data_IF_002851166133
#
_entry.id   IF_002851166133
#
_cell.length_a   1.000
_cell.length_b   1.000
_cell.length_c   1.000
_cell.angle_alpha   90.00
_cell.angle_beta   90.00
_cell.angle_gamma   90.00
#
_symmetry.space_group_name_H-M   'P 1'
#
loop_
_entity.id
_entity.type
_entity.pdbx_description
1 polymer ?
#
# COMPACT_ATOMS: atom_id res chain seq x y z
N UNK A 1 5.81 19.44 36.52
CA UNK A 1 6.88 19.87 35.60
C UNK A 1 5.61 19.91 34.64
N UNK A 2 5.02 20.97 33.92
CA UNK A 2 4.25 21.59 32.62
C UNK A 2 5.12 21.53 31.42
N UNK A 3 4.93 19.98 30.40
CA UNK A 3 5.58 20.38 29.55
C UNK A 3 5.08 20.44 28.20
N UNK A 4 5.68 21.83 27.93
CA UNK A 4 4.96 22.16 26.49
C UNK A 4 4.91 21.09 25.38
N UNK A 5 3.81 21.75 23.82
CA UNK A 5 4.72 20.98 23.02
C UNK A 5 5.54 21.41 22.18
N UNK A 6 5.87 20.11 21.50
CA UNK A 6 6.50 21.09 20.37
C UNK A 6 6.21 20.76 18.95
N UNK A 7 6.07 22.50 18.12
CA UNK A 7 5.53 22.14 16.96
C UNK A 7 6.13 21.50 15.81
N UNK A 8 5.95 20.71 15.30
CA UNK A 8 5.57 20.01 14.09
C UNK A 8 5.94 20.50 12.50
N UNK A 9 5.28 22.10 12.84
CA UNK A 9 5.15 23.32 11.72
C UNK A 9 6.14 23.52 10.93
N UNK A 10 7.44 23.56 11.05
CA UNK A 10 8.74 24.10 10.67
C UNK A 10 9.37 23.54 9.27
N UNK A 11 8.87 21.59 9.16
CA UNK A 11 9.70 21.35 7.97
C UNK A 11 9.61 22.05 6.60
N UNK A 12 8.39 22.22 6.21
CA UNK A 12 7.63 22.26 5.07
C UNK A 12 7.37 23.55 4.45
N UNK A 13 7.78 24.80 4.95
CA UNK A 13 7.57 25.97 4.52
C UNK A 13 8.57 26.63 3.48
N UNK A 14 9.79 26.18 3.27
CA UNK A 14 10.91 26.71 1.75
C UNK A 14 10.53 26.00 0.78
N UNK A 15 9.78 26.08 -0.12
CA UNK A 15 9.41 26.56 -1.32
C UNK A 15 7.79 26.50 -1.77
N UNK A 16 8.10 27.83 -1.95
CA UNK A 16 6.68 28.39 -2.66
C UNK A 16 7.03 29.83 -2.87
N UNK A 17 7.26 30.26 -4.19
CA UNK A 17 7.59 31.39 -4.56
C UNK A 17 6.90 31.50 -5.92
N UNK A 18 5.38 31.41 -6.38
CA UNK A 18 4.61 31.54 -7.49
C UNK A 18 3.67 32.17 -7.53
N UNK A 19 3.86 33.59 -7.94
CA UNK A 19 2.70 34.95 -8.18
C UNK A 19 1.59 33.67 -9.35
N UNK A 20 0.44 33.88 -8.49
CA UNK A 20 -1.13 34.46 -9.35
C UNK A 20 -1.09 33.95 -10.75
N UNK A 21 -1.88 32.62 -10.23
CA UNK A 21 -2.75 32.44 -11.60
C UNK A 21 -4.74 32.98 -11.28
N UNK A 22 -5.26 32.76 -12.57
CA UNK A 22 -6.76 33.26 -12.08
C UNK A 22 -7.18 32.01 -11.65
N UNK A 23 -8.11 32.11 -11.24
CA UNK A 23 -9.46 31.48 -10.40
C UNK A 23 -10.50 31.10 -11.61
N UNK A 24 -9.95 29.67 -11.87
CA UNK A 24 -11.26 29.45 -12.62
C UNK A 24 -12.52 28.69 -12.05
N UNK A 25 -13.62 28.07 -12.43
CA UNK A 25 -15.26 28.46 -11.69
C UNK A 25 -15.13 27.02 -11.57
N UNK A 26 -15.98 26.98 -10.18
CA UNK A 26 -15.56 26.09 -9.07
C UNK A 26 -16.64 25.22 -9.35
N UNK A 27 -17.35 24.87 -10.80
CA UNK A 27 -18.28 23.95 -11.66
C UNK A 27 -17.96 22.72 -11.82
N UNK A 28 -16.78 22.42 -12.62
CA UNK A 28 -16.87 21.07 -12.17
C UNK A 28 -15.31 20.23 -12.03
N UNK A 29 -15.73 19.56 -11.13
CA UNK A 29 -14.89 18.72 -10.05
C UNK A 29 -15.10 17.96 -9.04
N UNK A 30 -16.91 18.35 -8.57
CA UNK A 30 -17.18 17.17 -7.24
C UNK A 30 -17.90 16.06 -8.70
N UNK A 31 -16.93 15.31 -8.63
CA UNK A 31 -17.48 14.02 -9.21
C UNK A 31 -18.38 13.33 -7.96
N UNK A 32 -19.24 13.55 -7.87
CA UNK A 32 -20.41 13.14 -7.00
C UNK A 32 -20.34 11.48 -7.01
N UNK A 33 -19.74 10.92 -6.43
CA UNK A 33 -19.41 9.25 -6.47
C UNK A 33 -20.67 8.75 -6.26
N UNK A 34 -21.10 8.10 -7.16
CA UNK A 34 -22.57 7.46 -6.36
C UNK A 34 -22.35 6.68 -5.62
N UNK A 35 -23.48 6.47 -4.93
CA UNK A 35 -23.65 5.16 -3.62
C UNK A 35 -23.37 3.64 -4.80
N UNK A 36 -22.46 2.80 -3.91
CA UNK A 36 -22.05 1.73 -4.55
C UNK A 36 -23.44 1.08 -4.93
N UNK A 37 -23.69 0.73 -5.54
CA UNK A 37 -24.86 0.07 -6.26
C UNK A 37 -24.89 -1.49 -5.98
N UNK A 38 -25.38 -2.20 -5.01
CA UNK A 38 -24.86 -2.77 -4.05
C UNK A 38 -25.45 -3.10 -2.42
N UNK A 39 -26.01 -1.65 -1.45
CA UNK A 39 -26.12 -1.99 -0.55
C UNK A 39 -27.19 -3.39 -0.56
N UNK A 40 -27.15 -3.57 -0.70
CA UNK A 40 -27.52 -5.23 0.59
C UNK A 40 -27.29 -4.55 1.61
N UNK A 41 -27.81 -3.79 2.77
CA UNK A 41 -27.60 -2.96 3.76
C UNK A 41 -26.80 -4.38 4.58
N UNK A 42 -25.73 -4.87 4.54
CA UNK A 42 -24.72 -5.77 5.22
C UNK A 42 -24.86 -5.50 6.80
N UNK A 43 -25.85 -5.51 7.23
CA UNK A 43 -26.31 -4.74 8.22
C UNK A 43 -25.55 -4.23 8.61
N UNK A 44 -25.16 -2.93 9.09
CA UNK A 44 -24.32 -1.76 9.54
C UNK A 44 -24.01 -2.67 11.29
N UNK A 45 -23.29 -3.20 10.98
CA UNK A 45 -23.11 -3.66 12.92
C UNK A 45 -23.37 -2.41 14.03
N UNK A 46 -23.95 -2.42 14.43
CA UNK A 46 -24.58 -1.42 15.17
C UNK A 46 -23.85 -1.18 16.87
N UNK A 47 -23.10 -2.34 17.04
CA UNK A 47 -22.17 -2.51 18.04
C UNK A 47 -20.62 -2.23 18.25
N UNK A 48 -20.63 -2.30 16.27
CA UNK A 48 -18.87 -1.61 16.26
C UNK A 48 -18.62 0.07 16.63
N UNK A 49 -18.04 0.28 17.30
CA UNK A 49 -17.58 1.70 16.98
C UNK A 49 -16.35 1.74 15.42
N UNK A 50 -17.12 2.67 14.51
CA UNK A 50 -16.08 3.05 13.08
C UNK A 50 -15.67 4.00 13.46
N UNK A 51 -14.71 4.67 13.76
CA UNK A 51 -13.93 6.03 13.22
C UNK A 51 -13.70 6.37 12.16
N UNK A 52 -13.87 7.84 11.34
CA UNK A 52 -12.62 7.52 10.65
C UNK A 52 -11.04 8.08 10.64
N UNK A 53 -10.31 7.73 10.14
CA UNK A 53 -8.51 8.19 10.36
C UNK A 53 -8.47 9.50 9.78
N UNK A 54 -8.94 9.67 8.01
CA UNK A 54 -8.93 11.04 7.36
C UNK A 54 -10.58 10.90 6.92
N UNK A 55 -11.02 12.31 6.73
CA UNK A 55 -12.26 12.55 6.38
C UNK A 55 -12.84 11.73 4.84
N UNK A 56 -11.94 10.79 3.94
CA UNK A 56 -11.97 10.21 2.95
C UNK A 56 -11.66 8.85 2.68
N UNK A 57 -11.00 8.85 3.43
CA UNK A 57 -9.66 7.52 3.51
C UNK A 57 -9.41 6.98 5.27
N UNK A 58 -9.46 5.66 4.99
CA UNK A 58 -9.11 5.03 6.36
C UNK A 58 -10.32 5.07 7.61
N UNK A 59 -10.50 3.95 8.23
CA UNK A 59 -11.32 4.20 9.44
C UNK A 59 -10.95 3.25 10.61
N UNK A 60 -10.66 3.39 11.47
CA UNK A 60 -10.75 2.82 13.00
C UNK A 60 -11.58 2.12 13.47
N UNK A 61 -11.73 0.65 14.16
CA UNK A 61 -12.95 -0.06 14.29
C UNK A 61 -12.40 -0.65 15.66
N UNK A 62 -13.18 -0.25 17.22
CA UNK A 62 -13.10 -0.18 17.84
C UNK A 62 -14.12 -1.41 18.68
N UNK A 63 -14.32 -2.04 19.64
CA UNK A 63 -15.20 -3.13 20.23
C UNK A 63 -15.65 -3.94 19.57
N UNK A 64 -14.65 -4.45 19.05
CA UNK A 64 -14.68 -5.78 17.80
C UNK A 64 -13.41 -6.63 18.43
N UNK A 65 -14.14 -7.53 18.46
CA UNK A 65 -12.98 -8.90 18.58
C UNK A 65 -13.18 -10.06 17.54
N UNK A 66 -12.08 -10.09 16.83
CA UNK A 66 -11.89 -10.95 15.29
C UNK A 66 -11.69 -12.27 15.82
N UNK A 67 -11.08 -12.59 17.17
CA UNK A 67 -10.95 -14.06 17.13
C UNK A 67 -12.33 -14.59 18.05
N UNK A 68 -12.90 -13.97 18.40
CA UNK A 68 -14.64 -14.31 18.96
C UNK A 68 -15.43 -14.45 17.31
N UNK A 69 -15.17 -13.72 16.76
CA UNK A 69 -15.94 -13.64 15.44
C UNK A 69 -15.33 -15.22 14.31
N UNK A 70 -14.64 -15.21 14.43
CA UNK A 70 -13.79 -16.69 13.58
C UNK A 70 -14.28 -17.56 14.59
N UNK A 71 -14.14 -17.69 15.12
CA UNK A 71 -15.10 -18.66 16.48
C UNK A 71 -16.38 -19.01 16.71
N UNK A 72 -17.30 -18.12 15.73
CA UNK A 72 -18.81 -18.00 15.77
C UNK A 72 -19.31 -19.13 14.85
N UNK A 73 -20.46 -19.19 14.87
CA UNK A 73 -21.13 -20.30 13.52
C UNK A 73 -20.91 -19.31 12.19
N UNK A 74 -20.53 -20.38 11.71
CA UNK A 74 -20.11 -20.71 9.99
C UNK A 74 -21.12 -18.99 9.70
N UNK A 75 -22.33 -19.13 9.76
CA UNK A 75 -23.44 -17.96 9.15
C UNK A 75 -22.99 -16.52 9.57
N UNK A 76 -22.49 -16.48 11.12
CA UNK A 76 -22.47 -15.37 11.61
C UNK A 76 -20.99 -14.93 11.74
N UNK A 77 -20.10 -15.72 11.23
CA UNK A 77 -18.44 -15.67 10.77
C UNK A 77 -18.53 -14.88 9.01
N UNK A 78 -19.27 -15.74 8.35
CA UNK A 78 -19.03 -15.19 6.71
C UNK A 78 -19.88 -13.99 6.69
N UNK A 79 -20.93 -13.38 7.88
CA UNK A 79 -21.76 -11.83 7.56
C UNK A 79 -20.95 -10.87 8.14
N UNK A 80 -19.87 -11.36 9.12
CA UNK A 80 -19.31 -9.87 9.60
C UNK A 80 -17.86 -10.22 8.44
N UNK A 81 -17.21 -11.20 8.40
CA UNK A 81 -16.27 -11.10 6.92
C UNK A 81 -16.33 -10.30 5.74
N UNK A 82 -17.63 -10.78 5.08
CA UNK A 82 -18.42 -10.22 4.26
C UNK A 82 -18.53 -8.27 4.35
N UNK A 83 -18.77 -7.58 5.56
CA UNK A 83 -19.23 -7.01 6.55
C UNK A 83 -17.39 -5.96 6.16
N UNK A 84 -16.48 -6.51 6.56
CA UNK A 84 -15.43 -6.42 7.04
C UNK A 84 -14.35 -6.24 5.70
N UNK A 85 -14.88 -7.00 4.39
CA UNK A 85 -14.52 -6.71 3.45
C UNK A 85 -15.33 -5.63 2.67
N UNK A 86 -16.59 -5.40 2.97
CA UNK A 86 -17.24 -3.87 2.33
C UNK A 86 -16.32 -2.98 3.00
N UNK A 87 -15.99 -2.82 4.42
CA UNK A 87 -15.31 -1.74 4.89
C UNK A 87 -14.16 -1.20 4.14
N UNK A 88 -13.06 -2.35 4.24
CA UNK A 88 -11.53 -2.22 3.08
C UNK A 88 -11.82 -1.43 1.89
N UNK A 89 -13.12 -2.26 1.00
CA UNK A 89 -13.15 -1.40 -0.36
C UNK A 89 -13.62 -0.14 -0.32
N UNK A 90 -14.71 0.17 0.67
CA UNK A 90 -14.90 1.36 0.81
C UNK A 90 -13.90 2.74 1.39
N UNK A 91 -13.19 1.99 2.47
CA UNK A 91 -12.39 3.11 3.06
C UNK A 91 -11.14 3.00 2.65
N UNK A 92 -10.59 1.82 1.65
CA UNK A 92 -9.21 1.40 1.59
C UNK A 92 -8.38 0.69 2.37
N UNK A 93 -8.61 1.58 3.98
CA UNK A 93 -7.78 0.94 5.01
C UNK A 93 -8.56 0.83 6.06
N UNK A 94 -8.50 -0.29 7.20
CA UNK A 94 -9.19 -0.80 7.96
C UNK A 94 -8.51 -0.84 8.95
N UNK A 95 -8.48 -0.52 10.22
CA UNK A 95 -7.83 -0.95 11.41
C UNK A 95 -8.49 -1.24 12.77
N UNK A 96 -8.77 -2.46 13.32
CA UNK A 96 -8.68 -3.05 14.41
C UNK A 96 -8.42 -2.64 14.99
N UNK A 97 -8.89 -2.25 16.21
CA UNK A 97 -7.70 -2.00 17.76
C UNK A 97 -7.92 -2.70 18.75
N UNK A 98 -6.60 -3.02 19.37
CA UNK A 98 -6.76 -3.84 20.45
C UNK A 98 -6.63 -5.66 20.24
N UNK A 99 -6.71 -6.26 18.97
CA UNK A 99 -7.16 -7.60 18.34
C UNK A 99 -6.03 -8.44 19.42
N UNK A 100 -5.78 -8.16 20.45
CA UNK A 100 -4.37 -9.01 21.34
C UNK A 100 -4.92 -10.59 21.37
N UNK A 101 -6.11 -11.18 21.36
CA UNK A 101 -6.64 -12.43 21.41
C UNK A 101 -6.16 -12.74 20.27
N UNK A 102 -6.07 -12.81 19.02
CA UNK A 102 -6.10 -12.80 17.64
C UNK A 102 -4.48 -13.65 17.63
N UNK A 103 -4.65 -15.18 16.93
CA UNK A 103 -3.39 -16.21 16.60
C UNK A 103 -3.27 -16.09 15.02
N UNK A 104 -2.10 -16.09 14.62
CA UNK A 104 -1.30 -16.78 13.37
C UNK A 104 -2.52 -17.35 12.61
N UNK A 105 -3.17 -17.84 12.98
CA UNK A 105 -4.60 -18.60 12.09
C UNK A 105 -5.57 -18.06 12.04
N UNK A 106 -5.42 -16.86 12.89
CA UNK A 106 -6.55 -15.79 12.52
C UNK A 106 -6.46 -15.19 11.60
N UNK A 107 -4.94 -14.16 11.33
CA UNK A 107 -4.42 -13.88 10.45
C UNK A 107 -4.89 -14.24 8.96
N UNK A 108 -4.84 -15.29 8.58
CA UNK A 108 -4.84 -16.19 7.71
C UNK A 108 -6.05 -16.65 7.41
N UNK A 109 -6.80 -16.42 8.24
CA UNK A 109 -7.94 -16.46 8.27
C UNK A 109 -9.07 -16.13 7.33
N UNK A 110 -8.57 -14.46 7.68
CA UNK A 110 -9.04 -13.13 7.52
C UNK A 110 -8.79 -12.89 5.98
N UNK A 111 -7.54 -12.99 6.00
CA UNK A 111 -6.84 -12.83 4.64
C UNK A 111 -7.53 -13.50 3.16
N UNK A 112 -7.48 -15.00 3.75
CA UNK A 112 -8.24 -15.98 2.93
C UNK A 112 -9.50 -15.59 2.19
N UNK A 113 -10.09 -14.52 3.16
CA UNK A 113 -11.80 -14.05 2.41
C UNK A 113 -11.67 -13.10 1.61
N UNK A 114 -10.61 -12.49 1.56
CA UNK A 114 -10.17 -11.28 0.06
C UNK A 114 -9.95 -12.40 -1.49
N UNK A 115 -9.76 -12.20 -2.14
CA UNK A 115 -9.15 -12.51 -3.38
C UNK A 115 -7.96 -13.17 -3.25
N UNK A 116 -7.74 -14.40 -3.32
CA UNK A 116 -6.53 -15.50 -3.47
C UNK A 116 -6.34 -16.51 -4.39
N UNK A 117 -5.38 -17.18 -4.69
CA UNK A 117 -5.25 -18.40 -5.02
C UNK A 117 -4.90 -19.36 -4.01
N UNK A 118 -5.84 -19.75 -4.14
CA UNK A 118 -6.53 -21.03 -3.24
C UNK A 118 -5.27 -22.47 -3.34
N UNK A 119 -4.51 -22.03 -4.36
CA UNK A 119 -3.51 -22.99 -5.11
C UNK A 119 -2.11 -23.16 -4.44
N UNK A 120 -1.72 -21.66 -3.79
CA UNK A 120 -0.49 -21.45 -3.43
C UNK A 120 0.23 -22.65 -2.40
N UNK A 121 1.32 -22.75 -3.01
CA UNK A 121 2.27 -23.36 -2.06
C UNK A 121 3.03 -22.40 -0.56
N UNK A 122 2.52 -22.06 0.13
CA UNK A 122 2.91 -20.37 0.67
C UNK A 122 4.19 -21.09 1.40
N UNK A 123 4.54 -22.07 1.44
CA UNK A 123 5.92 -22.59 2.58
C UNK A 123 7.03 -22.88 1.46
N UNK A 124 6.77 -22.52 0.04
CA UNK A 124 7.94 -22.82 -1.19
C UNK A 124 8.12 -21.41 -1.86
N UNK A 125 6.65 -20.72 -2.30
CA UNK A 125 6.56 -19.71 -2.96
C UNK A 125 6.56 -18.53 -1.57
N UNK A 126 7.86 -17.92 -2.16
CA UNK A 126 8.44 -16.43 -1.31
C UNK A 126 7.69 -15.65 -1.60
N UNK A 127 6.80 -15.48 -1.11
CA UNK A 127 5.84 -14.11 -1.60
C UNK A 127 6.78 -12.91 -0.48
N UNK A 128 7.72 -12.32 -0.53
CA UNK A 128 8.53 -11.48 0.22
C UNK A 128 9.55 -11.05 -1.65
N UNK A 129 8.71 -10.46 -2.08
CA UNK A 129 9.59 -9.24 -2.68
C UNK A 129 10.27 -8.47 -2.31
N UNK A 130 12.07 -8.65 -3.30
CA UNK A 130 13.11 -8.23 -3.03
C UNK A 130 13.92 -7.55 -1.88
N UNK A 131 13.23 -7.48 -0.94
CA UNK A 131 13.69 -6.23 0.28
C UNK A 131 13.59 -7.30 1.17
N UNK A 132 14.84 -8.46 1.43
CA UNK A 132 15.50 -9.28 1.99
C UNK A 132 14.28 -10.60 2.33
N UNK A 133 14.57 -11.85 2.74
CA UNK A 133 14.19 -12.75 2.91
C UNK A 133 13.00 -12.17 4.25
N UNK A 134 11.68 -12.30 3.93
CA UNK A 134 11.07 -12.14 5.39
C UNK A 134 11.27 -13.21 6.39
N UNK A 135 11.47 -13.43 7.56
CA UNK A 135 11.16 -14.66 8.07
C UNK A 135 9.75 -15.04 8.34
N UNK A 136 9.20 -16.12 8.09
CA UNK A 136 8.03 -17.14 8.05
C UNK A 136 8.18 -17.62 9.70
N UNK A 137 6.55 -18.08 9.53
CA UNK A 137 6.70 -18.88 10.63
C UNK A 137 6.22 -20.25 10.44
N UNK A 138 7.39 -20.82 11.05
CA UNK A 138 7.30 -22.61 10.65
C UNK A 138 6.21 -23.73 10.52
N UNK A 139 4.78 -23.00 11.61
CA UNK A 139 3.79 -23.74 11.43
C UNK A 139 2.55 -22.91 10.21
N UNK A 140 2.57 -21.64 10.01
CA UNK A 140 2.02 -20.94 9.97
C UNK A 140 2.50 -19.92 8.65
N UNK A 141 3.20 -20.71 7.24
CA UNK A 141 4.38 -19.84 6.77
C UNK A 141 3.45 -18.90 5.80
N UNK A 142 2.30 -18.67 5.58
CA UNK A 142 1.81 -17.73 5.23
C UNK A 142 2.22 -16.04 5.89
N UNK A 143 2.14 -15.88 7.22
CA UNK A 143 2.46 -14.99 8.49
C UNK A 143 3.97 -14.60 8.66
N UNK A 144 4.33 -13.55 7.68
CA UNK A 144 5.56 -13.31 7.69
C UNK A 144 5.68 -12.25 9.15
N UNK A 145 7.16 -12.40 9.36
CA UNK A 145 7.41 -11.66 10.99
C UNK A 145 8.19 -10.28 10.03
N UNK A 146 7.72 -8.75 10.25
CA UNK A 146 8.11 -7.77 9.42
C UNK A 146 8.87 -6.60 11.28
N UNK A 147 9.58 -6.21 10.86
CA UNK A 147 10.04 -4.95 11.60
C UNK A 147 11.88 -5.56 12.09
N UNK A 148 12.36 -4.81 13.07
CA UNK A 148 13.13 -5.07 14.22
C UNK A 148 13.11 -5.70 15.20
N UNK A 149 13.44 -6.99 15.26
CA UNK A 149 12.57 -7.83 16.69
C UNK A 149 14.28 -8.49 16.78
N UNK A 150 14.10 -9.35 18.00
CA UNK A 150 14.83 -10.62 18.26
C UNK A 150 14.14 -11.49 19.03
N UNK A 151 13.62 -12.72 18.73
CA UNK A 151 12.41 -13.48 18.99
C UNK A 151 12.89 -15.14 19.75
N UNK A 152 12.62 -15.79 20.66
CA UNK A 152 12.70 -16.59 21.03
C UNK A 152 11.72 -17.70 21.09
N UNK A 153 12.09 -18.63 20.41
CA UNK A 153 10.18 -20.00 19.97
C UNK A 153 9.33 -19.03 20.11
N UNK A 154 9.11 -18.11 19.17
CA UNK A 154 7.88 -17.23 18.77
C UNK A 154 7.36 -18.49 17.70
N UNK A 155 6.33 -19.23 18.32
CA UNK A 155 5.69 -20.02 17.65
C UNK A 155 6.03 -20.49 16.57
N UNK A 156 7.91 -21.35 17.09
CA UNK A 156 8.60 -22.43 16.59
C UNK A 156 9.21 -21.75 16.18
N UNK A 157 9.45 -20.90 15.85
CA UNK A 157 10.58 -19.82 15.40
C UNK A 157 12.07 -18.48 16.17
N UNK A 158 13.30 -18.95 16.32
CA UNK A 158 14.13 -18.54 16.68
C UNK A 158 14.94 -17.15 15.77
N UNK A 159 15.15 -16.05 16.13
CA UNK A 159 15.80 -15.06 15.19
C UNK A 159 15.69 -14.09 15.46
N UNK A 160 16.48 -13.05 14.57
CA UNK A 160 16.78 -11.60 14.73
C UNK A 160 16.25 -11.13 13.52
N UNK A 161 16.15 -9.70 13.32
CA UNK A 161 15.74 -8.93 12.30
C UNK A 161 16.45 -7.71 12.61
N UNK A 162 17.37 -7.13 11.65
CA UNK A 162 17.52 -5.24 11.98
C UNK A 162 16.33 -4.44 11.38
N UNK A 163 15.42 -4.89 10.67
CA UNK A 163 14.45 -4.63 10.09
C UNK A 163 15.22 -4.22 8.34
N UNK A 164 13.83 -4.02 7.30
CA UNK A 164 14.46 -3.75 5.85
C UNK A 164 15.33 -2.05 6.03
N UNK A 165 15.04 -0.77 7.24
CA UNK A 165 15.31 -0.28 7.35
C UNK A 165 16.44 0.59 8.97
N UNK A 166 16.78 -0.88 8.96
CA UNK A 166 17.71 -0.69 10.19
C UNK A 166 18.69 0.36 10.00
N UNK A 167 18.83 1.07 11.72
CA UNK A 167 19.94 2.19 12.00
C UNK A 167 21.15 1.84 10.83
N UNK A 168 21.76 0.91 10.79
CA UNK A 168 23.21 0.88 9.97
C UNK A 168 23.08 0.75 8.32
N UNK A 169 21.88 0.92 7.99
CA UNK A 169 21.10 0.69 6.53
C UNK A 169 21.23 2.22 6.00
N UNK A 170 20.22 2.99 7.26
CA UNK A 170 19.88 4.34 7.33
C UNK A 170 20.82 5.59 7.76
N UNK A 171 22.02 5.46 7.22
CA UNK A 171 23.08 6.61 7.34
C UNK A 171 22.24 7.93 6.71
N UNK A 172 21.61 7.42 6.08
CA UNK A 172 20.67 8.48 5.12
C UNK A 172 19.21 7.87 5.67
N UNK A 173 18.51 8.98 6.62
CA UNK A 173 17.47 8.85 7.39
C UNK A 173 16.25 9.27 5.72
N UNK A 174 16.52 9.63 4.56
CA UNK A 174 16.19 9.72 3.51
C UNK A 174 15.47 8.24 2.59
N UNK A 175 16.79 6.96 3.15
CA UNK A 175 16.17 5.87 1.92
C UNK A 175 15.17 5.31 3.21
N UNK A 176 14.43 5.14 3.69
CA UNK A 176 13.30 4.99 4.54
C UNK A 176 12.19 4.96 3.78
N UNK A 177 12.07 6.03 3.24
CA UNK A 177 10.63 6.60 2.35
C UNK A 177 10.99 5.83 1.52
N UNK A 178 9.92 4.64 0.79
CA UNK A 178 9.66 3.95 -0.60
C UNK A 178 8.38 3.62 -0.53
N UNK A 179 7.27 5.05 -1.00
CA UNK A 179 6.05 4.58 -1.57
C UNK A 179 6.04 3.41 -2.51
N UNK A 180 5.01 2.56 -2.07
CA UNK A 180 4.72 1.48 -3.11
C UNK A 180 3.48 1.38 -2.87
N UNK A 181 2.67 0.31 -3.49
CA UNK A 181 1.86 -0.88 -3.59
C UNK A 181 2.34 -1.92 -3.13
N UNK A 182 2.12 -2.56 -2.83
CA UNK A 182 2.61 -4.18 -2.45
C UNK A 182 2.30 -4.85 -3.87
N UNK A 183 3.58 -5.83 -4.43
CA UNK A 183 3.37 -6.83 -5.34
C UNK A 183 3.52 -6.17 -6.82
N UNK A 184 3.46 -5.17 -6.78
CA UNK A 184 3.69 -4.10 -8.20
C UNK A 184 4.59 -4.32 -8.91
N UNK A 185 5.77 -4.59 -8.30
CA UNK A 185 7.14 -5.31 -8.79
C UNK A 185 7.66 -6.62 -8.41
N UNK A 186 7.14 -7.59 -8.04
CA UNK A 186 7.90 -8.91 -7.97
C UNK A 186 6.80 -9.57 -8.06
N UNK A 187 5.37 -9.46 -8.35
CA UNK A 187 4.39 -10.51 -8.16
C UNK A 187 3.08 -9.66 -9.70
N UNK A 188 2.85 -11.34 -10.26
CA UNK A 188 2.09 -10.78 -11.27
C UNK A 188 0.82 -12.19 -11.18
N UNK A 189 -0.59 -12.04 -11.08
CA UNK A 189 -1.02 -10.34 -10.66
C UNK A 189 -0.42 -9.74 -9.10
N UNK A 190 -0.73 -8.48 -8.41
CA UNK A 190 -0.33 -8.22 -7.05
C UNK A 190 -1.52 -8.62 -6.59
N UNK A 191 -1.26 -8.70 -4.77
CA UNK A 191 -1.97 -9.32 -4.26
C UNK A 191 -3.25 -8.58 -3.68
N UNK A 192 -4.07 -9.06 -3.39
CA UNK A 192 -4.99 -8.31 -3.34
C UNK A 192 -5.41 -7.05 -1.78
N UNK A 193 -4.67 -7.47 -1.07
CA UNK A 193 -5.18 -7.48 0.48
C UNK A 193 -3.31 -7.56 0.67
N UNK A 194 -3.48 -6.36 1.82
CA UNK A 194 -2.11 -6.94 2.46
C UNK A 194 -2.75 -6.52 4.34
N UNK A 195 -2.92 -7.61 4.95
CA UNK A 195 -2.86 -7.48 6.11
C UNK A 195 -1.30 -7.29 7.22
N UNK A 196 -1.80 -6.50 8.16
CA UNK A 196 -0.57 -6.45 9.13
C UNK A 196 -0.95 -5.88 10.89
N UNK A 197 -0.54 -6.91 11.61
CA UNK A 197 -0.73 -6.87 12.53
C UNK A 197 0.18 -6.84 13.73
N UNK A 198 0.23 -6.04 14.49
CA UNK A 198 1.40 -5.13 15.82
C UNK A 198 1.50 -6.29 16.87
N UNK A 199 2.33 -6.73 16.79
CA UNK A 199 3.00 -7.35 18.26
C UNK A 199 3.83 -6.95 19.04
N UNK A 200 4.73 -6.30 18.55
CA UNK A 200 5.61 -4.99 19.19
C UNK A 200 5.61 -3.89 19.18
N UNK A 201 5.87 -3.03 19.64
CA UNK A 201 5.89 -1.66 19.34
C UNK A 201 7.09 -0.54 19.97
N UNK A 202 7.47 0.17 19.42
CA UNK A 202 8.49 1.06 20.31
C UNK A 202 7.95 1.84 20.97
N UNK A 203 8.17 2.94 21.95
CA UNK A 203 7.88 3.65 22.46
C UNK A 203 7.47 5.20 21.47
N UNK A 204 7.87 5.65 20.55
CA UNK A 204 7.97 6.42 19.87
C UNK A 204 8.34 6.29 18.44
N UNK A 205 8.06 6.49 17.61
CA UNK A 205 7.94 6.67 16.26
C UNK A 205 7.46 4.86 15.27
N UNK A 206 8.20 4.53 14.31
CA UNK A 206 8.04 3.73 13.30
C UNK A 206 6.43 3.21 12.76
N UNK A 207 5.82 4.51 12.70
CA UNK A 207 4.25 4.74 11.99
C UNK A 207 4.44 3.90 10.62
N UNK A 208 3.40 3.98 10.36
CA UNK A 208 3.22 3.33 8.73
C UNK A 208 2.45 5.03 7.84
N UNK A 209 2.90 5.45 7.00
CA UNK A 209 2.53 6.34 6.15
C UNK A 209 1.48 5.59 5.44
N UNK A 210 0.27 5.98 5.03
CA UNK A 210 -0.65 5.51 4.29
C UNK A 210 -0.38 6.64 3.05
N UNK A 211 -1.35 6.52 1.86
CA UNK A 211 -1.66 7.70 1.28
C UNK A 211 -3.37 6.94 0.43
N UNK A 212 -3.97 7.55 0.02
CA UNK A 212 -5.33 7.70 -0.81
C UNK A 212 -5.22 7.23 -1.97
N UNK A 213 -5.16 6.13 -2.94
CA UNK A 213 -4.57 6.15 -4.16
C UNK A 213 -5.88 6.70 -4.61
N UNK A 214 -7.01 6.76 -4.09
CA UNK A 214 -8.38 7.39 -4.91
C UNK A 214 -7.95 9.08 -5.22
N UNK A 215 -7.51 9.56 -4.14
CA UNK A 215 -6.96 11.19 -4.38
C UNK A 215 -6.05 11.24 -5.05
N UNK A 216 -5.03 10.21 -4.89
CA UNK A 216 -3.51 10.64 -5.79
C UNK A 216 -4.73 10.45 -7.29
N UNK A 217 -5.57 10.40 -7.65
CA UNK A 217 -5.78 9.51 -9.25
C UNK A 217 -6.56 10.95 -9.14
N UNK A 218 -7.57 11.20 -8.08
CA UNK A 218 -8.36 12.60 -8.88
C UNK A 218 -7.10 13.81 -9.17
N UNK A 219 -6.27 13.89 -8.63
CA UNK A 219 -4.90 15.20 -7.98
C UNK A 219 -4.79 15.05 -9.56
N UNK A 220 -4.14 13.67 -9.99
CA UNK A 220 -3.15 13.41 -11.57
C UNK A 220 -4.13 13.85 -12.97
N UNK A 221 -5.62 13.46 -12.43
CA UNK A 221 -6.23 13.40 -13.57
C UNK A 221 -6.90 15.45 -13.94
N UNK A 222 -7.06 16.05 -12.61
CA UNK A 222 -7.08 17.32 -12.73
C UNK A 222 -6.10 18.45 -12.94
N UNK A 223 -4.91 17.58 -13.28
CA UNK A 223 -3.45 18.32 -13.58
C UNK A 223 -2.76 17.62 -15.28
N UNK A 224 -3.83 16.52 -15.45
CA UNK A 224 -3.58 15.46 -16.73
C UNK A 224 -2.83 16.42 -18.00
N UNK A 225 -3.63 17.79 -18.40
CA UNK A 225 -2.63 18.44 -19.29
C UNK A 225 -1.42 18.77 -19.18
N UNK A 226 -0.79 18.41 -17.71
CA UNK A 226 0.53 18.79 -17.90
C UNK A 226 1.65 17.66 -17.93
N UNK A 227 1.05 16.41 -18.34
CA UNK A 227 1.59 15.37 -18.62
C UNK A 227 1.82 15.08 -19.88
N UNK A 228 2.54 14.54 -20.33
CA UNK A 228 3.05 13.78 -21.91
C UNK A 228 3.57 12.67 -21.74
N UNK A 229 3.02 11.42 -22.30
CA UNK A 229 1.71 11.22 -22.32
C UNK A 229 0.46 11.21 -21.47
N UNK A 230 -0.62 11.42 -22.07
CA UNK A 230 -1.46 11.43 -21.12
C UNK A 230 -1.73 10.68 -20.10
N UNK A 231 -2.07 10.73 -18.58
CA UNK A 231 -1.80 9.43 -17.64
C UNK A 231 -2.75 8.51 -17.95
N UNK A 232 -3.70 8.73 -18.71
CA UNK A 232 -4.82 7.77 -18.85
C UNK A 232 -4.37 6.77 -19.95
N UNK A 233 -3.39 6.74 -20.70
CA UNK A 233 -3.13 5.98 -21.64
C UNK A 233 -1.92 5.29 -21.07
N UNK A 234 -1.48 5.73 -20.12
CA UNK A 234 0.05 5.38 -19.51
C UNK A 234 0.14 4.15 -18.83
N UNK A 235 0.72 2.92 -19.29
CA UNK A 235 1.64 1.65 -18.83
C UNK A 235 2.67 1.83 -18.14
N UNK A 236 2.97 1.60 -17.14
CA UNK A 236 4.29 1.93 -15.93
C UNK A 236 4.87 0.16 -15.70
N UNK A 237 6.04 0.22 -16.42
CA UNK A 237 6.80 -1.17 -16.35
C UNK A 237 7.51 -1.05 -14.74
N UNK A 238 7.36 -2.30 -14.00
CA UNK A 238 7.98 -1.79 -13.00
C UNK A 238 9.06 -3.13 -13.29
N UNK A 239 10.16 -3.40 -12.22
CA UNK A 239 11.59 -4.17 -12.26
C UNK A 239 12.13 -3.85 -10.67
N UNK A 240 12.41 -4.89 -10.21
CA UNK A 240 13.48 -4.96 -9.05
C UNK A 240 14.85 -4.63 -9.18
N UNK A 241 15.41 -4.00 -9.10
CA UNK A 241 16.68 -3.91 -9.37
C UNK A 241 17.54 -4.13 -7.90
N UNK A 242 18.61 -4.83 -8.19
CA UNK A 242 19.60 -4.88 -6.83
C UNK A 242 20.62 -3.68 -6.88
N UNK A 243 20.45 -3.55 -5.86
CA UNK A 243 21.55 -2.01 -5.37
C UNK A 243 21.08 -0.50 -5.63
N UNK A 244 20.05 -0.89 -6.62
CA UNK A 244 19.30 0.81 -7.11
C UNK A 244 19.62 2.09 -5.84
N UNK A 245 19.92 3.17 -6.49
CA UNK A 245 19.30 3.92 -5.41
C UNK A 245 18.20 4.81 -5.77
N UNK A 246 17.40 5.36 -4.03
CA UNK A 246 15.98 5.72 -4.36
C UNK A 246 16.20 7.05 -4.89
N UNK A 247 15.20 8.11 -4.93
CA UNK A 247 15.48 9.56 -5.19
C UNK A 247 15.28 9.84 -3.56
N UNK A 248 15.45 10.95 -3.07
CA UNK A 248 14.50 11.50 -1.73
C UNK A 248 13.47 11.61 -1.51
N UNK A 249 12.74 11.80 -2.32
CA UNK A 249 11.08 11.75 -2.26
C UNK A 249 10.73 10.18 -2.24
N UNK A 250 11.36 9.12 -2.87
CA UNK A 250 10.79 8.22 -2.31
C UNK A 250 9.81 7.16 -3.07
N UNK A 251 10.21 7.98 -4.72
CA UNK A 251 8.80 7.83 -5.40
C UNK A 251 9.22 7.06 -6.59
N UNK A 252 11.11 7.55 -6.93
CA UNK A 252 11.84 7.15 -8.09
C UNK A 252 12.84 6.32 -8.16
N UNK A 253 13.78 6.21 -8.35
CA UNK A 253 14.52 5.45 -8.67
C UNK A 253 15.36 6.92 -9.43
N UNK A 254 17.31 6.62 -8.88
CA UNK A 254 18.45 7.37 -9.44
C UNK A 254 18.88 6.64 -10.59
N UNK A 255 18.84 7.64 -11.58
CA UNK A 255 20.07 6.82 -12.49
C UNK A 255 21.31 6.39 -12.13
N UNK A 256 21.79 5.47 -12.35
CA UNK A 256 22.57 4.65 -12.42
C UNK A 256 24.09 6.00 -12.37
N UNK A 257 25.09 5.83 -11.76
CA UNK A 257 26.55 6.53 -12.20
C UNK A 257 26.87 6.68 -13.38
N UNK A 258 27.11 7.17 -14.31
CA UNK A 258 27.57 7.08 -15.81
C UNK A 258 29.27 6.83 -15.38
N UNK A 259 29.68 5.33 -14.95
CA UNK A 259 30.78 4.88 -14.73
C UNK A 259 31.49 4.31 -16.28
N UNK A 260 31.21 4.68 -17.48
CA UNK A 260 31.52 3.79 -18.41
C UNK A 260 30.77 2.73 -19.06
N UNK A 261 30.30 1.78 -18.20
CA UNK A 261 29.55 0.66 -18.68
C UNK A 261 28.69 0.72 -19.74
N UNK A 262 28.14 0.63 -20.68
CA UNK A 262 27.38 0.51 -22.05
C UNK A 262 25.86 0.14 -21.63
N UNK A 263 24.85 0.94 -21.64
CA UNK A 263 23.95 0.98 -21.40
C UNK A 263 22.55 -0.16 -21.74
N UNK A 264 23.17 -1.15 -20.80
CA UNK A 264 22.00 -2.31 -20.72
C UNK A 264 21.96 -2.11 -19.27
N UNK A 265 21.40 -1.92 -18.89
CA UNK A 265 21.32 -1.62 -17.07
C UNK A 265 22.66 -2.15 -16.50
N UNK A 266 23.11 -1.63 -15.76
CA UNK A 266 24.10 -1.99 -14.67
C UNK A 266 23.83 -2.84 -13.27
N UNK A 267 22.12 -2.60 -12.92
CA UNK A 267 21.56 -3.20 -12.26
C UNK A 267 20.89 -4.61 -12.81
N UNK A 268 21.75 -5.98 -11.95
CA UNK A 268 20.70 -7.00 -11.85
C UNK A 268 19.66 -6.97 -11.70
N UNK A 269 18.61 -7.24 -12.61
CA UNK A 269 17.35 -7.69 -12.33
C UNK A 269 17.02 -8.72 -11.48
N UNK A 270 16.39 -8.46 -10.20
CA UNK A 270 16.13 -9.50 -9.05
C UNK A 270 14.41 -10.05 -9.35
N UNK A 271 13.65 -9.57 -10.19
CA UNK A 271 11.88 -9.70 -10.29
C UNK A 271 11.94 -10.71 -10.13
N UNK A 272 10.99 -11.26 -9.38
CA UNK A 272 10.73 -12.98 -8.75
C UNK A 272 9.35 -12.99 -10.45
N UNK A 273 8.91 -12.24 -10.89
CA UNK A 273 7.47 -11.98 -12.11
C UNK A 273 7.86 -11.36 -13.25
N UNK A 274 7.99 -11.99 -14.46
CA UNK A 274 7.61 -11.18 -15.46
C UNK A 274 6.19 -10.53 -15.85
N UNK A 275 6.46 -9.67 -16.75
CA UNK A 275 4.94 -8.43 -16.50
C UNK A 275 4.62 -8.08 -15.85
N UNK A 276 5.08 -7.36 -14.85
CA UNK A 276 4.90 -5.97 -13.97
C UNK A 276 4.84 -4.83 -14.69
N UNK A 277 3.87 -4.86 -15.81
CA UNK A 277 3.53 -4.11 -16.57
C UNK A 277 2.08 -3.58 -16.22
N UNK A 278 1.64 -2.05 -15.56
CA UNK A 278 0.07 -2.20 -14.95
C UNK A 278 0.05 -0.47 -15.72
N UNK A 279 -1.43 -0.24 -15.96
CA UNK A 279 -1.76 1.11 -15.89
C UNK A 279 -1.49 1.67 -14.54
N UNK A 280 -0.88 3.00 -15.13
CA UNK A 280 -0.99 3.81 -13.97
C UNK A 280 -2.27 4.21 -13.29
N UNK A 281 -3.22 4.11 -13.74
CA UNK A 281 -4.85 4.65 -13.20
C UNK A 281 -5.62 3.30 -13.83
N UNK A 282 -5.52 2.47 -12.53
CA UNK A 282 -6.53 1.74 -12.82
C UNK A 282 -8.07 1.67 -11.89
N UNK A 283 -9.30 0.72 -12.31
CA UNK A 283 -10.58 0.74 -12.24
C UNK A 283 -10.54 -0.25 -10.88
N UNK A 284 -10.54 -0.42 -9.73
CA UNK A 284 -10.82 -1.48 -8.63
C UNK A 284 -12.42 -1.94 -8.79
N UNK A 285 -11.96 -3.16 -9.08
CA UNK A 285 -13.28 -3.87 -9.44
C UNK A 285 -14.69 -3.60 -8.40
N UNK A 286 -14.30 -3.90 -6.98
CA UNK A 286 -15.17 -4.43 -6.09
C UNK A 286 -15.78 -2.93 -5.55
N UNK A 287 -14.77 -1.69 -5.39
CA UNK A 287 -15.39 -0.30 -4.93
C UNK A 287 -15.98 0.75 -6.84
N UNK A 288 -15.58 0.36 -7.73
CA UNK A 288 -15.73 0.91 -9.34
C UNK A 288 -15.07 2.32 -9.22
N UNK A 289 -14.00 2.47 -8.38
CA UNK A 289 -12.97 3.44 -7.89
C UNK A 289 -12.05 3.81 -9.24
N UNK A 290 -11.53 4.52 -8.93
CA UNK A 290 -10.31 5.13 -9.97
C UNK A 290 -9.61 5.50 -9.11
N UNK A 291 -8.44 4.59 -9.28
CA UNK A 291 -7.06 4.97 -8.39
C UNK A 291 -5.64 4.96 -9.23
N UNK A 292 -5.32 5.28 -8.44
CA UNK A 292 -3.26 5.14 -8.95
C UNK A 292 -2.24 4.22 -8.13
N UNK A 293 -1.99 3.33 -9.10
CA UNK A 293 -1.31 2.14 -8.16
C UNK A 293 -0.09 1.90 -9.04
N UNK A 294 1.44 1.47 -8.03
CA UNK A 294 2.79 1.35 -8.49
C UNK A 294 3.31 0.96 -7.63
N UNK A 295 4.87 1.47 -7.74
CA UNK A 295 5.76 1.69 -6.64
C UNK A 295 6.76 2.62 -7.41
N UNK A 296 8.30 2.52 -6.68
CA UNK A 296 9.05 3.42 -7.04
C UNK A 296 10.09 2.75 -8.20
N UNK A 297 10.22 1.55 -8.16
CA UNK A 297 10.87 0.78 -8.94
C UNK A 297 10.60 0.78 -10.26
N UNK A 298 10.46 1.96 -11.03
CA UNK A 298 10.29 2.15 -12.33
C UNK A 298 11.07 1.47 -13.16
N UNK A 299 10.77 0.92 -14.35
CA UNK A 299 11.74 0.66 -15.13
C UNK A 299 11.88 1.47 -16.60
N UNK A 300 10.59 1.59 -16.70
CA UNK A 300 9.98 2.21 -18.15
C UNK A 300 8.79 2.87 -18.00
N UNK A 301 8.04 3.41 -18.96
CA UNK A 301 6.92 4.01 -19.46
C UNK A 301 6.27 4.32 -20.52
N UNK A 302 5.30 3.27 -20.90
CA UNK A 302 4.58 3.11 -22.33
C UNK A 302 3.68 3.84 -22.30
N UNK A 303 2.99 4.42 -23.71
CA UNK A 303 1.49 4.92 -23.78
C UNK A 303 1.25 4.62 -26.00
N UNK A 304 0.23 4.26 -25.91
CA UNK A 304 -0.23 3.90 -27.49
C UNK A 304 0.46 5.13 -28.19
N UNK A 305 0.82 4.93 -29.16
CA UNK A 305 1.36 5.51 -30.63
C UNK A 305 1.88 7.01 -29.89
N UNK A 306 2.82 6.28 -28.58
CA UNK A 306 3.81 7.13 -28.22
C UNK A 306 5.50 6.31 -28.56
N UNK A 307 6.46 7.05 -28.33
CA UNK A 307 7.77 6.29 -28.17
C UNK A 307 8.00 5.96 -26.85
N UNK A 308 8.47 4.96 -26.10
CA UNK A 308 8.54 4.44 -25.03
C UNK A 308 9.24 5.92 -24.31
N UNK A 309 9.37 6.16 -23.33
CA UNK A 309 10.11 7.33 -22.17
C UNK A 309 11.20 6.38 -21.86
N UNK A 310 12.38 7.13 -21.78
CA UNK A 310 13.75 6.32 -21.28
C UNK A 310 13.84 6.68 -19.86
N UNK A 311 14.34 5.61 -18.89
CA UNK A 311 14.54 5.20 -17.92
C UNK A 311 14.26 6.58 -16.86
N UNK A 312 15.10 7.48 -16.95
CA UNK A 312 14.97 8.90 -16.36
C UNK A 312 13.65 9.54 -16.80
N UNK A 313 13.13 9.83 -17.60
CA UNK A 313 12.35 10.60 -17.86
C UNK A 313 10.77 9.77 -18.06
N UNK A 314 11.04 8.37 -17.24
CA UNK A 314 9.88 7.50 -17.37
C UNK A 314 9.64 7.47 -15.53
N UNK A 315 10.91 7.53 -14.67
CA UNK A 315 11.29 7.58 -13.41
C UNK A 315 10.50 9.45 -13.07
N UNK A 316 10.91 10.31 -13.84
CA UNK A 316 10.43 12.00 -13.17
C UNK A 316 9.09 11.64 -13.71
N UNK A 317 8.38 11.32 -14.95
CA UNK A 317 7.12 10.82 -15.07
C UNK A 317 5.99 10.73 -14.00
N UNK A 318 6.73 9.41 -13.42
CA UNK A 318 6.11 8.79 -12.10
C UNK A 318 6.20 9.28 -10.95
N UNK A 319 7.01 9.87 -10.64
CA UNK A 319 7.83 10.50 -9.19
C UNK A 319 6.61 12.29 -9.70
N UNK A 320 6.65 12.72 -10.47
CA UNK A 320 5.89 13.78 -10.69
C UNK A 320 4.26 13.77 -10.85
N UNK A 321 3.94 12.64 -11.21
CA UNK A 321 2.55 12.14 -10.82
C UNK A 321 2.13 11.71 -9.17
N UNK A 322 3.05 11.13 -8.55
CA UNK A 322 2.72 10.71 -7.40
C UNK A 322 2.99 11.88 -6.44
N UNK A 323 3.32 12.69 -6.33
CA UNK A 323 3.81 14.24 -5.71
C UNK A 323 2.79 14.90 -5.77
N UNK A 324 1.58 14.74 -6.75
CA UNK A 324 0.60 15.63 -6.43
C UNK A 324 -0.75 14.95 -5.05
N UNK A 325 -0.40 13.45 -5.26
CA UNK A 325 -1.39 13.23 -4.70
C UNK A 325 -0.64 12.89 -2.80
N UNK A 326 0.67 12.63 -3.00
CA UNK A 326 1.47 12.10 -1.47
C UNK A 326 1.95 13.57 -1.01
N UNK A 327 2.62 14.46 -1.42
CA UNK A 327 3.19 15.63 -1.12
C UNK A 327 2.25 17.23 -1.42
N UNK A 328 1.77 17.37 -1.78
CA UNK A 328 1.03 18.41 -2.16
C UNK A 328 -0.37 18.43 -1.94
N UNK A 329 -0.79 17.27 -1.19
CA UNK A 329 -2.42 17.11 -0.87
C UNK A 329 -1.85 16.54 0.78
N UNK A 330 -2.26 17.65 1.86
CA UNK A 330 -2.44 17.18 3.00
C UNK A 330 -2.88 16.53 3.76
N UNK A 331 -4.70 16.11 2.50
CA UNK A 331 -5.79 15.32 3.23
C UNK A 331 -5.03 13.93 2.78
N UNK A 332 -4.51 13.62 2.00
CA UNK A 332 -4.13 12.40 1.23
C UNK A 332 -3.56 11.39 1.94
N UNK A 333 -2.38 11.57 2.74
CA UNK A 333 -1.58 11.19 3.41
C UNK A 333 -2.00 10.77 5.23
N UNK A 334 -1.97 9.55 5.27
CA UNK A 334 -1.47 9.41 7.20
C UNK A 334 -0.61 8.89 7.81
N UNK A 335 -0.52 9.29 8.61
CA UNK A 335 0.95 8.81 9.38
C UNK A 335 0.16 7.77 10.92
N UNK A 336 0.10 6.62 10.67
CA UNK A 336 -0.28 5.90 11.89
C UNK A 336 0.52 5.42 12.53
N UNK A 337 0.24 5.75 14.21
CA UNK A 337 1.12 5.29 15.07
C UNK A 337 0.13 3.92 15.44
N UNK A 338 0.97 3.00 15.60
CA UNK A 338 0.74 1.44 16.41
C UNK A 338 0.69 1.61 17.21
N UNK A 339 -1.00 0.90 18.27
CA UNK A 339 -0.99 0.17 19.40
C UNK A 339 -0.83 -1.39 19.22
N UNK A 340 -0.26 -1.74 20.21
CA UNK A 340 0.04 -3.24 20.43
C UNK A 340 -0.97 -3.99 20.02
N UNK A 341 -1.26 -4.94 19.50
CA UNK A 341 -2.92 -5.55 18.81
C UNK A 341 -3.37 -4.57 17.47
N UNK A 342 -3.54 -3.85 17.34
CA UNK A 342 -3.59 -3.16 16.17
C UNK A 342 -3.03 -3.94 15.02
N UNK A 343 -4.77 -4.13 14.34
CA UNK A 343 -5.03 -5.61 13.13
C UNK A 343 -5.30 -4.25 11.69
N UNK A 344 -4.41 -3.61 10.60
CA UNK A 344 -4.69 -3.43 9.79
C UNK A 344 -4.46 -3.81 8.81
N UNK A 345 -5.74 -3.56 7.90
CA UNK A 345 -6.26 -4.33 6.74
C UNK A 345 -6.27 -3.10 5.43
N UNK A 346 -5.13 -3.46 4.73
CA UNK A 346 -5.66 -2.54 3.04
C UNK A 346 -5.63 -3.18 2.03
N UNK A 347 -6.28 -2.73 0.73
CA UNK A 347 -6.26 -3.52 -0.50
C UNK A 347 -5.34 -2.45 -0.88
N UNK A 348 -4.16 -3.05 -1.63
CA UNK A 348 -2.99 -2.79 -2.22
C UNK A 348 -3.41 -2.13 -3.67
N UNK A 349 -4.92 -2.09 -4.12
CA UNK A 349 -5.42 -1.17 -5.15
C UNK A 349 -5.55 0.20 -4.64
N UNK A 350 -5.92 0.14 -3.14
CA UNK A 350 -6.50 1.29 -3.04
C UNK A 350 -5.64 2.50 -2.03
N UNK A 351 -4.26 1.57 -1.68
CA UNK A 351 -3.77 2.21 -0.63
C UNK A 351 -2.06 2.08 -1.59
N UNK A 352 -1.15 3.24 -1.55
CA UNK A 352 -0.16 3.40 -1.42
C UNK A 352 0.59 3.86 -0.15
N UNK A 353 1.67 2.88 0.23
CA UNK A 353 2.21 2.97 1.50
C UNK A 353 3.88 2.94 1.56
N UNK A 354 4.31 3.43 2.86
CA UNK A 354 5.55 3.94 3.18
C UNK A 354 6.27 3.21 4.69
N UNK A 355 6.95 2.48 5.46
CA UNK A 355 7.45 2.72 6.46
C UNK A 355 8.12 3.89 6.62
N UNK A 356 7.69 4.45 7.88
CA UNK A 356 8.76 5.78 8.01
C UNK A 356 9.90 5.43 8.73
N UNK A 357 11.33 6.53 8.22
CA UNK A 357 12.53 5.78 8.84
C UNK A 357 12.84 5.20 10.41
N UNK A 358 13.21 4.39 10.80
CA UNK A 358 13.57 4.01 12.29
C UNK A 358 14.30 5.41 13.18
N UNK A 359 13.10 5.48 13.72
CA UNK A 359 13.40 6.92 14.68
C UNK A 359 13.22 6.80 15.79
N UNK A 360 13.29 5.21 15.92
CA UNK A 360 13.33 4.59 17.51
C UNK A 360 14.09 3.94 18.40
N UNK A 361 14.69 4.34 19.49
CA UNK A 361 15.88 4.21 19.91
C UNK A 361 16.71 2.74 19.80
N UNK A 362 18.17 2.23 19.91
CA UNK A 362 18.97 1.34 20.30
C UNK A 362 17.81 0.53 19.81
N UNK A 363 17.82 -0.71 20.51
CA UNK A 363 17.72 -2.04 20.76
C UNK A 363 16.00 -2.15 20.97
N UNK A 364 15.28 -1.43 20.44
CA UNK A 364 14.10 -1.35 20.73
C UNK A 364 13.08 -2.57 19.64
N UNK A 365 12.24 -3.29 19.83
CA UNK A 365 11.50 -3.81 19.06
C UNK A 365 10.30 -3.80 18.16
N UNK A 366 10.24 -3.62 16.96
CA UNK A 366 9.51 -3.07 16.14
C UNK A 366 8.68 -4.76 15.74
N UNK A 367 7.78 -5.74 16.34
CA UNK A 367 7.60 -6.74 15.38
C UNK A 367 6.18 -6.67 14.74
N UNK A 368 5.47 -7.21 13.70
CA UNK A 368 4.08 -7.49 13.30
C UNK A 368 4.43 -8.24 12.42
N UNK A 369 3.23 -9.34 12.55
CA UNK A 369 3.02 -10.13 11.10
C UNK A 369 1.97 -9.26 10.25
N UNK A 370 2.58 -10.09 9.22
CA UNK A 370 2.09 -9.64 8.28
C UNK A 370 1.37 -10.88 7.49
N UNK A 371 0.40 -10.52 6.26
CA UNK A 371 -0.01 -11.77 5.07
C UNK A 371 -0.54 -11.08 3.91
N UNK A 372 0.36 -11.86 3.01
CA UNK A 372 -0.26 -11.76 1.86
C UNK A 372 -0.44 -12.25 0.93
N UNK A 373 -1.84 -12.93 0.62
CA UNK A 373 -1.57 -13.60 -0.61
C UNK A 373 -1.45 -13.91 -1.96
N UNK A 374 -0.94 -14.64 -2.79
CA UNK A 374 -1.00 -14.70 -3.79
C UNK A 374 -2.48 -14.39 -4.67
N UNK A 375 -2.23 -12.86 -5.43
CA UNK A 375 -3.81 -12.69 -6.23
C UNK A 375 -4.13 -13.96 -7.26
N UNK A 376 -5.71 -14.07 -7.51
CA UNK A 376 -6.41 -15.17 -8.18
C UNK A 376 -5.62 -14.22 -9.39
N UNK A 377 -5.22 -15.23 -10.66
CA UNK A 377 -5.32 -14.75 -11.68
C UNK A 377 -5.64 -13.89 -12.61
N UNK A 378 -6.89 -13.83 -12.15
CA UNK A 378 -7.96 -13.44 -12.81
C UNK A 378 -8.10 -11.40 -12.35
N UNK A 379 -7.36 -11.06 -11.19
CA UNK A 379 -7.09 -10.44 -10.37
C UNK A 379 -6.38 -8.84 -11.39
N UNK A 380 -6.10 -9.18 -12.20
CA UNK A 380 -4.95 -8.38 -12.71
C UNK A 380 -5.44 -6.80 -13.40
N UNK A 381 -4.66 -6.12 -12.61
CA UNK A 381 -5.32 -4.44 -12.68
C UNK A 381 -5.31 -4.26 -14.34
N UNK A 382 -6.51 -3.58 -13.96
CA UNK A 382 -7.11 -2.86 -15.44
C UNK A 382 -6.89 -1.99 -15.60
N UNK A 383 -7.09 -1.03 -16.57
CA UNK A 383 -6.67 0.01 -16.73
C UNK A 383 -8.19 0.97 -16.57
N UNK A 384 -8.20 2.23 -16.01
CA UNK A 384 -9.44 2.85 -15.93
C UNK A 384 -10.37 3.72 -16.81
N UNK A 385 -9.35 3.20 -18.07
CA UNK A 385 -9.83 4.29 -19.42
C UNK A 385 -9.48 4.03 -20.77
N UNK A 386 -9.90 3.82 -21.66
CA UNK A 386 -9.84 3.61 -22.97
C UNK A 386 -10.09 2.08 -23.41
N UNK A 387 -9.48 1.48 -24.30
CA UNK A 387 -9.74 -0.06 -24.53
C UNK A 387 -9.53 -1.31 -23.66
N UNK A 388 -10.24 -1.96 -23.37
CA UNK A 388 -9.83 -3.00 -22.10
C UNK A 388 -10.14 -2.95 -20.74
N UNK A 389 -10.98 -1.33 -20.75
CA UNK A 389 -11.45 -0.38 -19.07
C UNK A 389 -12.82 -1.60 -18.90
N UNK A 390 -12.97 -2.07 -17.87
CA UNK A 390 -14.03 -2.51 -17.27
C UNK A 390 -14.74 -1.86 -16.76
N UNK A 391 -16.18 -1.65 -17.26
CA UNK A 391 -16.88 -1.23 -17.09
C UNK A 391 -16.91 -1.15 -15.32
N UNK A 392 -17.57 -0.30 -14.78
CA UNK A 392 -17.58 -0.51 -12.43
C UNK A 392 -19.07 -1.84 -13.02
N UNK A 393 -17.87 -2.87 -12.08
CA UNK A 393 -19.48 -4.26 -12.29
C UNK A 393 -20.19 -4.21 -10.97
N UNK A 394 -21.33 -3.47 -11.70
CA UNK A 394 -22.36 -4.14 -10.36
C UNK A 394 -22.25 -5.35 -9.45
N UNK A 395 -21.84 -5.23 -8.55
CA UNK A 395 -21.19 -6.61 -7.10
C UNK A 395 -22.40 -7.98 -7.59
N UNK A 396 -21.88 -8.77 -8.22
CA UNK A 396 -22.32 -10.25 -8.13
C UNK A 396 -22.56 -10.49 -6.75
N UNK A 397 -23.57 -11.02 -6.45
CA UNK A 397 -23.52 -11.22 -5.11
C UNK A 397 -23.02 -12.74 -5.09
N UNK A 398 -21.99 -12.79 -4.43
CA UNK A 398 -21.21 -14.41 -3.71
C UNK A 398 -22.03 -15.18 -3.51
N UNK A 399 -22.44 -16.31 -3.56
CA UNK A 399 -23.15 -17.19 -3.00
C UNK A 399 -22.62 -17.91 -1.57
#
# INVERSE_FOLDING_TARGET
>A
MKRKPIPIGGFLKKFLNVTSLPALPKSLLLVNMPPIAGDADVGALPWLDIRPLKPHFGVAVWNANIHDWLASSSSKKTAVLAHVRSLVYKHGLVVFKAQTSMTPADDVTIARFFSHDPSEDHANSSYTGGAAPQHKLPNQPEVALVGAYEVTDYHGFTGTSQGTYGASRCQNKLNAVAWHNDGFADTYPPPELTLMRCIKTPAAGGETLFACSRRCASRLIEQREHFDPPPESVTVHYRLFKGATRRTSGLALKAAPDDGATRDDGWQNTSAASGTAHPLLVREPNSGDVTMVGTYHVAGVTAPSCEPLNFDASNEYVERAWKLGIYEDEDSVLAYEWGVGDCALWSNKLVTHSATPASYAGSEQRLHHRVRLRANPCDVPRAAFGEGAVAASSPAPSA
#
